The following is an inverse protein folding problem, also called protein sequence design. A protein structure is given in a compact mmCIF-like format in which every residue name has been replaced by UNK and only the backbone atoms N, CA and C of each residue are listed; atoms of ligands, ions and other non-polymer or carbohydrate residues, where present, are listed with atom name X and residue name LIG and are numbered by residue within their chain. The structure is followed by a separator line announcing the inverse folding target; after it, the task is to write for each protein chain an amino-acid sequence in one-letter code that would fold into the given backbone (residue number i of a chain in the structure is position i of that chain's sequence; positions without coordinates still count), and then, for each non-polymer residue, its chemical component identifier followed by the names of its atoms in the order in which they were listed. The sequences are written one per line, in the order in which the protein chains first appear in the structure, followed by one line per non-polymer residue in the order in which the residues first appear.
data_IF_775868225491
#
_entry.id   IF_775868225491
#
_cell.length_a   1.000
_cell.length_b   1.000
_cell.length_c   1.000
_cell.angle_alpha   90.00
_cell.angle_beta   90.00
_cell.angle_gamma   90.00
#
_symmetry.space_group_name_H-M   'P 1'
#
loop_
_entity.id
_entity.type
_entity.pdbx_description
1 polymer ?
#
# COMPACT_ATOMS: atom_id res chain seq x y z
N UNK A 1 18.17 -2.00 -7.35
CA UNK A 1 18.26 -3.28 -6.53
C UNK A 1 19.54 -3.97 -6.61
N UNK A 2 20.01 -4.31 -7.71
CA UNK A 2 21.34 -4.84 -8.11
C UNK A 2 22.44 -4.07 -7.22
N UNK A 3 22.51 -2.82 -7.68
CA UNK A 3 23.21 -1.54 -6.96
C UNK A 3 23.41 -1.29 -5.72
N UNK A 4 22.16 -1.89 -4.57
CA UNK A 4 21.93 -1.90 -3.71
C UNK A 4 22.44 -2.72 -3.15
N UNK A 5 22.27 -4.24 -3.13
CA UNK A 5 22.67 -5.52 -3.01
C UNK A 5 24.38 -5.19 -3.31
N UNK A 6 24.81 -5.14 -4.18
CA UNK A 6 26.62 -4.47 -4.38
C UNK A 6 26.87 -3.63 -3.29
N UNK A 7 26.46 -2.78 -2.29
CA UNK A 7 26.80 -2.11 -1.86
C UNK A 7 27.71 -2.53 -0.20
N UNK A 8 28.16 -2.20 0.83
CA UNK A 8 28.42 -2.36 1.93
C UNK A 8 27.51 -2.54 2.75
N UNK A 9 27.19 -3.50 3.66
CA UNK A 9 26.17 -3.13 4.60
C UNK A 9 26.13 -1.76 5.50
N UNK A 10 27.00 -1.02 6.01
CA UNK A 10 27.08 -0.10 6.40
C UNK A 10 26.79 1.64 5.64
N UNK A 11 27.06 1.07 4.31
CA UNK A 11 26.48 2.08 3.60
C UNK A 11 25.08 2.06 3.12
N UNK A 12 24.55 0.98 3.27
CA UNK A 12 23.16 0.51 2.46
C UNK A 12 22.09 1.71 3.23
N UNK A 13 20.99 2.07 2.40
CA UNK A 13 20.47 2.87 2.52
C UNK A 13 19.21 1.99 3.88
N UNK A 14 18.89 2.62 4.87
CA UNK A 14 17.93 1.95 5.47
C UNK A 14 16.60 1.55 5.38
N UNK A 15 16.22 2.66 4.05
CA UNK A 15 14.51 2.91 3.69
C UNK A 15 14.89 3.14 1.84
N UNK A 16 14.01 2.80 1.24
CA UNK A 16 14.10 2.71 -0.02
C UNK A 16 12.93 3.08 -0.51
N UNK A 17 12.73 4.06 -1.24
CA UNK A 17 11.00 4.46 -1.76
C UNK A 17 11.62 4.35 -3.20
N UNK A 18 10.55 3.64 -3.37
CA UNK A 18 9.93 3.46 -4.80
C UNK A 18 8.18 4.20 -5.49
N UNK A 19 8.33 5.19 -5.73
CA UNK A 19 7.20 5.91 -6.65
C UNK A 19 6.99 5.39 -8.22
N UNK A 20 6.95 4.15 -8.22
CA UNK A 20 7.01 3.52 -9.80
C UNK A 20 6.52 1.92 -9.52
N UNK A 21 5.57 1.55 -10.58
CA UNK A 21 5.22 0.65 -10.98
C UNK A 21 4.82 -0.21 -12.22
N UNK A 22 4.81 -1.45 -12.45
CA UNK A 22 4.26 -1.79 -13.71
C UNK A 22 3.55 -2.95 -13.47
N UNK A 23 2.90 -3.60 -14.96
CA UNK A 23 2.87 -4.97 -14.91
C UNK A 23 2.88 -5.83 -14.22
N UNK A 24 3.18 -6.85 -13.61
CA UNK A 24 3.37 -8.18 -13.25
C UNK A 24 2.67 -8.63 -11.99
N UNK A 25 3.00 -10.15 -12.26
CA UNK A 25 2.80 -10.88 -10.75
C UNK A 25 3.72 -10.37 -9.49
N UNK A 26 3.06 -10.28 -8.08
CA UNK A 26 3.75 -10.79 -7.20
C UNK A 26 5.40 -11.72 -7.27
N UNK A 27 5.44 -12.80 -7.61
CA UNK A 27 6.64 -13.40 -8.00
C UNK A 27 7.62 -13.13 -9.16
N UNK A 28 7.21 -11.71 -9.44
CA UNK A 28 8.13 -10.76 -9.98
C UNK A 28 9.34 -11.06 -9.92
N UNK A 29 10.43 -10.13 -10.62
CA UNK A 29 11.89 -10.51 -10.01
C UNK A 29 12.05 -9.40 -8.99
N UNK A 30 11.67 -8.30 -9.47
CA UNK A 30 11.65 -7.00 -8.78
C UNK A 30 10.64 -7.01 -6.86
N UNK A 31 9.38 -7.76 -7.26
CA UNK A 31 8.99 -8.10 -6.10
C UNK A 31 9.35 -8.82 -5.37
N UNK A 32 10.04 -10.00 -5.64
CA UNK A 32 11.33 -10.87 -4.67
C UNK A 32 12.43 -10.43 -4.25
N UNK A 33 12.61 -9.83 -4.95
CA UNK A 33 14.18 -8.92 -4.57
C UNK A 33 13.62 -7.65 -3.24
N UNK A 34 12.97 -6.85 -4.04
CA UNK A 34 12.40 -5.89 -2.49
C UNK A 34 12.18 -7.04 -1.33
N UNK A 35 11.18 -7.79 -1.65
CA UNK A 35 10.78 -8.78 -0.51
C UNK A 35 11.71 -9.19 0.72
N UNK A 36 13.12 -9.87 -0.64
CA UNK A 36 14.17 -10.10 0.05
C UNK A 36 14.75 -8.86 0.80
N UNK A 37 15.14 -8.08 0.52
CA UNK A 37 15.71 -6.60 0.91
C UNK A 37 14.83 -6.43 1.98
N UNK A 38 13.52 -6.57 2.34
CA UNK A 38 13.10 -6.19 3.36
C UNK A 38 13.24 -7.04 4.45
N UNK A 39 13.19 -7.95 4.05
CA UNK A 39 13.05 -9.50 5.30
C UNK A 39 14.43 -9.79 5.58
N UNK A 40 15.93 -9.93 5.01
CA UNK A 40 16.77 -10.52 5.08
C UNK A 40 18.02 -9.15 5.29
N UNK A 41 17.92 -8.22 4.72
CA UNK A 41 18.73 -7.03 5.18
C UNK A 41 18.08 -5.89 5.84
N UNK A 42 17.45 -5.89 6.31
CA UNK A 42 16.18 -5.24 6.78
C UNK A 42 16.42 -3.42 6.73
N UNK A 43 16.01 -3.42 5.52
CA UNK A 43 15.57 -2.45 4.34
C UNK A 43 14.54 -1.96 4.16
N UNK A 44 13.97 -1.25 5.09
CA UNK A 44 12.86 -0.79 4.23
C UNK A 44 12.32 -0.29 3.19
N UNK A 45 10.88 -1.01 2.36
CA UNK A 45 10.86 -0.87 1.05
C UNK A 45 9.21 -0.39 1.18
N UNK A 46 9.30 0.90 0.90
CA UNK A 46 8.22 1.69 0.43
C UNK A 46 7.93 2.07 -1.12
N UNK A 47 6.54 1.43 -1.28
CA UNK A 47 6.11 1.37 -2.92
C UNK A 47 4.67 1.87 -3.54
N UNK A 48 4.70 2.77 -4.17
CA UNK A 48 3.60 3.50 -4.78
C UNK A 48 2.62 2.33 -5.36
N UNK A 49 1.19 2.21 -4.65
CA UNK A 49 0.65 1.19 -4.82
C UNK A 49 0.11 1.04 -6.67
N UNK A 50 0.41 2.08 -7.44
CA UNK A 50 -0.35 2.87 -8.33
C UNK A 50 -1.15 3.56 -8.76
N UNK A 51 -1.60 4.04 -10.39
CA UNK A 51 -2.64 5.01 -10.03
C UNK A 51 -3.84 4.27 -10.95
N UNK A 52 -3.60 2.84 -11.31
CA UNK A 52 -4.91 1.94 -12.17
C UNK A 52 -5.89 1.95 -11.60
N UNK A 53 -6.51 2.80 -10.46
CA UNK A 53 -7.91 2.30 -9.81
C UNK A 53 -9.10 2.91 -11.02
N UNK A 54 -10.31 2.39 -10.46
CA UNK A 54 -10.45 2.12 -9.36
C UNK A 54 -10.77 0.61 -9.15
N UNK A 55 -10.71 -0.32 -10.40
CA UNK A 55 -11.43 -1.62 -10.52
C UNK A 55 -10.66 -2.51 -9.45
N UNK A 56 -11.08 -3.46 -8.63
CA UNK A 56 -9.62 -4.38 -7.56
C UNK A 56 -8.72 -4.83 -8.87
N UNK A 57 -7.92 -5.36 -7.95
CA UNK A 57 -6.61 -6.11 -8.58
C UNK A 57 -5.91 -5.03 -9.72
N UNK A 58 -5.30 -3.54 -9.31
CA UNK A 58 -5.17 -3.06 -10.26
C UNK A 58 -3.43 -2.77 -9.51
N UNK A 59 -3.26 -3.55 -8.50
CA UNK A 59 -2.30 -3.00 -7.88
C UNK A 59 -0.95 -3.72 -8.95
N UNK A 60 0.26 -3.21 -9.34
CA UNK A 60 1.05 -3.91 -9.99
C UNK A 60 2.39 -3.98 -8.93
N UNK A 61 3.62 -4.76 -9.97
CA UNK A 61 4.77 -5.16 -9.47
C UNK A 61 5.77 -4.01 -9.67
N UNK A 62 6.39 -3.36 -8.51
CA UNK A 62 6.96 -3.85 -7.06
C UNK A 62 5.51 -3.83 -6.08
N UNK A 63 4.65 -3.07 -6.19
CA UNK A 63 3.97 -2.71 -4.86
C UNK A 63 2.78 -3.49 -5.03
N UNK A 64 2.98 -4.70 -5.47
CA UNK A 64 1.82 -6.07 -5.17
C UNK A 64 3.11 -7.25 -4.37
N UNK A 65 4.25 -6.71 -4.09
CA UNK A 65 5.06 -7.89 -3.44
C UNK A 65 4.57 -7.95 -1.93
N UNK A 66 4.57 -9.18 -1.37
CA UNK A 66 3.35 -9.32 0.10
C UNK A 66 4.58 -8.63 1.17
N UNK A 67 6.05 -8.72 1.67
CA UNK A 67 6.61 -8.06 2.59
C UNK A 67 6.63 -6.61 2.71
N UNK A 68 6.47 -5.79 1.57
CA UNK A 68 6.91 -4.50 1.32
C UNK A 68 5.89 -3.55 1.49
N UNK A 69 6.18 -2.27 1.66
CA UNK A 69 5.15 -1.02 2.33
C UNK A 69 4.60 -0.65 1.09
N UNK A 70 3.16 -1.27 0.48
CA UNK A 70 2.80 -0.38 -0.21
C UNK A 70 1.43 0.42 0.63
N UNK A 71 1.69 1.85 -0.75
CA UNK A 71 0.93 3.13 -0.18
C UNK A 71 0.42 3.40 -0.69
N UNK A 72 -1.26 3.60 -0.88
CA UNK A 72 -2.11 4.41 -1.25
C UNK A 72 -2.52 5.97 -0.73
N UNK A 73 -3.15 6.84 -1.48
CA UNK A 73 -3.25 7.85 -0.42
C UNK A 73 -4.81 8.46 -1.28
N UNK A 74 -5.17 9.40 0.25
CA UNK A 74 -5.95 10.52 -0.08
C UNK A 74 -5.74 11.60 -0.74
N UNK A 75 -6.74 12.20 -0.69
CA UNK A 75 -6.73 14.18 -1.20
C UNK A 75 -6.69 14.81 -0.16
N UNK A 76 -7.18 16.27 0.13
CA UNK A 76 -7.24 17.19 1.60
C UNK A 76 -7.75 17.15 2.24
N UNK A 77 -9.70 15.87 1.72
CA UNK A 77 -10.74 16.54 2.52
C UNK A 77 -10.61 14.80 3.15
N UNK A 78 -9.36 14.25 2.96
CA UNK A 78 -9.22 12.91 3.83
C UNK A 78 -10.52 11.33 3.08
N UNK A 79 -10.33 11.75 1.41
CA UNK A 79 -11.59 10.76 0.38
C UNK A 79 -10.05 10.27 -0.17
N UNK A 80 -10.50 8.77 -0.64
CA UNK A 80 -9.40 8.32 -1.78
C UNK A 80 -10.02 8.43 -2.95
N UNK A 81 -8.99 9.03 -3.83
CA UNK A 81 -9.56 9.26 -5.45
C UNK A 81 -10.07 8.28 -5.91
N UNK A 82 -10.51 8.59 -7.22
CA UNK A 82 -10.55 7.45 -8.13
C UNK A 82 -9.27 6.68 -8.80
N UNK A 83 -8.12 6.99 -8.67
CA UNK A 83 -7.09 6.54 -9.57
C UNK A 83 -6.17 5.77 -8.66
N UNK A 84 -5.82 5.55 -7.09
CA UNK A 84 -4.86 4.86 -7.12
C UNK A 84 -5.62 3.33 -6.63
N UNK A 85 -4.72 2.74 -7.39
CA UNK A 85 -4.68 1.14 -7.57
C UNK A 85 -5.14 0.49 -6.26
N UNK A 86 -6.26 -0.73 -6.73
CA UNK A 86 -6.42 -1.08 -5.34
C UNK A 86 -6.46 -2.71 -5.63
N UNK A 87 -6.31 -3.28 -4.75
CA UNK A 87 -6.61 -5.09 -3.90
C UNK A 87 -7.92 -5.31 -4.38
N UNK A 88 -7.67 -6.85 -4.00
CA UNK A 88 -6.88 -8.00 -3.19
C UNK A 88 -5.49 -8.20 -4.20
N UNK A 89 -4.69 -8.61 -3.53
CA UNK A 89 -4.01 -9.29 -4.60
C UNK A 89 -4.20 -10.88 -4.68
N UNK A 90 -4.48 -11.37 -5.75
CA UNK A 90 -4.84 -12.69 -5.77
C UNK A 90 -3.70 -13.51 -6.28
N UNK A 91 -3.00 -14.51 -5.85
CA UNK A 91 -2.13 -15.43 -6.12
C UNK A 91 -2.57 -17.09 -6.46
N UNK A 92 -1.82 -18.17 -6.57
CA UNK A 92 -2.15 -19.26 -6.34
C UNK A 92 -2.16 -19.89 -5.25
N UNK A 93 -1.51 -19.38 -4.11
CA UNK A 93 -1.05 -19.91 -2.81
C UNK A 93 -2.12 -18.99 -1.38
N UNK A 94 -3.09 -18.33 -2.13
CA UNK A 94 -3.84 -17.64 -1.23
C UNK A 94 -4.12 -15.87 -2.17
N UNK A 95 -5.19 -15.00 -1.31
CA UNK A 95 -5.19 -13.27 -1.72
C UNK A 95 -5.00 -12.64 -0.41
N UNK A 96 -3.86 -12.13 -0.41
CA UNK A 96 -3.93 -10.98 1.08
C UNK A 96 -4.04 -9.78 -0.03
N UNK A 97 -4.20 -8.64 1.02
CA UNK A 97 -4.22 -7.34 1.06
C UNK A 97 -3.19 -6.42 0.47
N UNK A 98 -3.59 -5.67 -0.50
CA UNK A 98 -2.86 -4.65 -0.74
C UNK A 98 -3.95 -3.30 -0.97
N UNK A 99 -3.82 -2.29 -0.64
CA UNK A 99 -2.67 -1.42 -0.21
C UNK A 99 -2.27 -1.69 1.75
N UNK A 100 -1.54 -1.03 1.85
CA UNK A 100 -1.05 -1.63 3.24
C UNK A 100 -1.13 -0.24 3.99
N UNK A 101 -0.98 0.84 3.40
CA UNK A 101 -1.45 1.60 4.21
C UNK A 101 -1.61 3.19 3.15
N UNK A 102 -2.73 4.15 4.09
CA UNK A 102 -3.00 5.20 2.94
C UNK A 102 -2.04 6.63 3.28
N UNK A 103 -1.54 7.69 2.76
CA UNK A 103 -0.95 8.70 2.86
C UNK A 103 -1.36 9.94 1.75
N UNK A 104 -1.15 10.81 1.79
CA UNK A 104 -1.51 11.85 1.26
C UNK A 104 -0.82 11.66 -0.53
N UNK A 105 -1.81 11.49 -1.27
CA UNK A 105 -1.98 11.74 -2.72
C UNK A 105 -2.45 12.62 -3.96
N UNK A 106 -3.20 13.32 -3.09
CA UNK A 106 -3.70 14.87 -3.59
C UNK A 106 -5.20 14.06 -4.82
N UNK A 107 -5.72 14.91 -5.58
CA UNK A 107 -6.26 14.23 -6.55
C UNK A 107 -6.55 15.22 -7.67
N UNK A 108 -7.69 14.80 -8.48
CA UNK A 108 -7.31 15.57 -10.09
C UNK A 108 -8.81 16.16 -10.05
N UNK A 109 -9.10 17.03 -10.13
CA UNK A 109 -10.39 18.35 -10.58
C UNK A 109 -10.49 17.68 -12.11
N UNK A 110 -11.18 16.67 -12.03
CA UNK A 110 -12.16 16.44 -13.22
C UNK A 110 -12.58 17.53 -14.66
N UNK A 111 -13.37 18.69 -12.86
CA UNK A 111 -14.25 19.78 -13.71
C UNK A 111 -13.08 20.92 -14.96
N UNK A 112 -12.10 20.34 -14.28
CA UNK A 112 -10.68 21.49 -15.13
C UNK A 112 -10.29 20.66 -16.66
N UNK A 113 -10.72 19.65 -16.83
CA UNK A 113 -10.55 18.73 -18.26
C UNK A 113 -11.84 18.43 -18.90
N UNK A 114 -11.25 18.84 -20.70
CA UNK A 114 -12.45 18.83 -21.29
C UNK A 114 -13.07 17.40 -21.76
N UNK A 115 -14.07 17.98 -22.36
CA UNK A 115 -14.92 16.81 -22.47
C UNK A 115 -14.29 15.70 -23.42
N UNK A 116 -13.75 15.89 -24.27
CA UNK A 116 -13.25 14.92 -25.14
C UNK A 116 -12.18 13.95 -24.81
N UNK A 117 -11.02 14.70 -23.81
CA UNK A 117 -10.29 14.31 -22.86
C UNK A 117 -10.70 13.36 -22.00
N UNK A 118 -11.64 13.85 -20.99
CA UNK A 118 -12.47 12.90 -20.32
C UNK A 118 -12.74 11.51 -20.85
N UNK A 119 -13.72 11.59 -21.78
CA UNK A 119 -14.51 10.74 -22.97
C UNK A 119 -13.38 9.63 -23.04
N UNK A 120 -12.18 10.04 -23.90
CA UNK A 120 -10.84 9.41 -24.17
C UNK A 120 -10.16 8.67 -22.73
N UNK A 121 -10.06 9.05 -21.34
CA UNK A 121 -9.80 8.69 -20.58
C UNK A 121 -10.55 7.52 -20.27
N UNK A 122 -11.78 7.22 -19.99
CA UNK A 122 -13.16 6.49 -19.60
C UNK A 122 -13.00 5.60 -20.94
N UNK A 123 -13.05 5.81 -22.31
CA UNK A 123 -12.94 4.53 -22.96
C UNK A 123 -11.62 3.26 -22.92
N UNK A 124 -10.70 4.15 -22.88
CA UNK A 124 -9.16 3.82 -22.48
C UNK A 124 -9.05 2.52 -21.23
N UNK A 125 -10.39 3.12 -19.93
CA UNK A 125 -10.17 2.58 -18.79
C UNK A 125 -11.27 1.29 -18.94
N UNK A 126 -12.27 1.64 -19.30
CA UNK A 126 -13.51 0.58 -20.10
C UNK A 126 -12.77 -0.56 -21.25
N UNK A 127 -12.41 -0.22 -21.82
CA UNK A 127 -12.36 -1.11 -23.21
C UNK A 127 -10.79 -2.00 -23.10
N UNK A 128 -9.63 -0.91 -22.17
CA UNK A 128 -8.50 -1.18 -22.97
C UNK A 128 -7.47 -0.91 -23.87
N UNK A 129 -6.51 -0.20 -23.78
CA UNK A 129 -5.45 0.40 -24.77
C UNK A 129 -4.96 -0.96 -25.85
N UNK A 130 -5.54 -1.19 -27.02
CA UNK A 130 -4.16 -2.07 -27.75
C UNK A 130 -3.19 -0.70 -28.45
N UNK A 131 -2.18 -0.52 -27.62
CA UNK A 131 -1.32 0.66 -28.40
C UNK A 131 -0.47 1.50 -27.12
N UNK A 132 0.94 1.81 -27.01
CA UNK A 132 2.00 1.67 -26.42
C UNK A 132 1.80 3.09 -25.80
N UNK A 133 0.84 3.89 -25.76
CA UNK A 133 0.65 5.28 -24.82
C UNK A 133 -0.35 4.96 -23.79
N UNK A 134 0.59 5.20 -22.65
CA UNK A 134 -0.16 5.37 -21.22
C UNK A 134 -0.98 5.96 -20.59
N UNK A 135 -2.23 5.57 -19.81
CA UNK A 135 -2.89 6.05 -19.27
C UNK A 135 -2.60 7.05 -18.33
N UNK A 136 -2.66 8.30 -18.72
CA UNK A 136 -2.35 9.59 -17.73
C UNK A 136 -1.58 8.95 -16.77
N UNK A 137 -0.12 8.97 -17.31
CA UNK A 137 1.07 8.51 -16.34
C UNK A 137 1.28 9.93 -15.34
N UNK A 138 1.03 9.67 -14.03
CA UNK A 138 1.60 11.04 -13.29
C UNK A 138 3.18 10.63 -13.87
N UNK A 139 3.62 11.67 -14.64
CA UNK A 139 5.01 11.00 -15.06
C UNK A 139 5.44 10.21 -15.79
N UNK A 140 4.99 10.20 -17.69
CA UNK A 140 6.41 9.46 -17.75
C UNK A 140 7.47 10.05 -18.59
N UNK A 141 8.35 10.14 -18.28
CA UNK A 141 9.39 10.61 -18.99
C UNK A 141 10.20 10.40 -20.30
N UNK A 142 9.17 9.72 -20.95
CA UNK A 142 9.52 8.97 -22.33
C UNK A 142 8.50 9.36 -23.04
N UNK A 143 7.37 10.14 -23.44
CA UNK A 143 6.32 10.53 -24.11
C UNK A 143 6.07 11.88 -24.25
N UNK A 144 7.08 12.97 -25.26
CA UNK A 144 6.67 13.75 -25.59
C UNK A 144 5.11 13.98 -26.30
N UNK A 145 4.33 14.44 -26.04
CA UNK A 145 3.18 15.14 -27.18
C UNK A 145 3.74 16.04 -27.37
N UNK A 146 4.31 16.29 -28.88
CA UNK A 146 4.90 17.10 -29.41
C UNK A 146 3.59 18.78 -29.85
N UNK A 147 2.28 18.50 -29.04
CA UNK A 147 1.82 20.01 -28.90
C UNK A 147 0.97 19.32 -27.48
N UNK A 148 1.42 20.44 -26.64
CA UNK A 148 0.40 20.71 -25.32
C UNK A 148 -0.28 21.84 -25.87
N UNK A 149 -1.71 21.81 -25.98
CA UNK A 149 -2.33 22.71 -26.01
C UNK A 149 -1.95 23.88 -24.61
N UNK A 150 -2.16 25.38 -24.80
CA UNK A 150 -2.00 25.77 -23.28
C UNK A 150 -3.05 25.72 -22.40
N UNK A 151 -2.29 25.12 -21.43
CA UNK A 151 -3.33 24.39 -20.08
C UNK A 151 -3.26 25.47 -19.53
N UNK A 152 -4.52 25.94 -19.59
CA UNK A 152 -5.59 27.81 -18.71
C UNK A 152 -5.23 27.07 -17.84
N UNK A 153 -5.72 26.03 -16.89
CA UNK A 153 -6.01 25.81 -15.52
C UNK A 153 -5.34 24.45 -15.01
N UNK A 154 -4.71 24.05 -13.63
CA UNK A 154 -3.77 23.04 -12.91
C UNK A 154 -4.80 22.25 -13.00
N UNK A 155 -5.57 21.37 -13.46
CA UNK A 155 -6.56 19.95 -12.99
C UNK A 155 -5.81 19.45 -11.68
N UNK A 156 -4.54 19.12 -11.14
CA UNK A 156 -3.83 18.76 -10.16
C UNK A 156 -3.91 19.61 -8.83
N UNK A 157 -4.94 20.36 -9.10
CA UNK A 157 -5.49 22.09 -7.72
C UNK A 157 -6.27 21.43 -7.10
N UNK A 158 -6.59 21.38 -6.07
CA UNK A 158 -5.59 21.00 -5.07
C UNK A 158 -4.91 19.84 -4.93
N UNK A 159 -3.77 19.83 -4.91
CA UNK A 159 -2.79 18.61 -5.17
C UNK A 159 -1.75 18.98 -3.97
N UNK A 160 -0.89 18.05 -3.95
CA UNK A 160 0.20 17.82 -3.31
C UNK A 160 1.31 18.92 -3.95
N UNK A 161 1.94 19.81 -3.09
CA UNK A 161 3.04 20.93 -3.19
C UNK A 161 4.10 19.95 -3.43
N UNK A 162 5.17 20.05 -4.60
CA UNK A 162 6.31 19.64 -5.09
C UNK A 162 7.37 20.49 -5.71
N UNK A 163 8.71 20.42 -5.53
CA UNK A 163 9.63 20.87 -5.88
C UNK A 163 9.44 20.83 -7.54
N UNK A 164 9.75 21.66 -8.45
CA UNK A 164 9.73 21.74 -9.88
C UNK A 164 10.84 22.20 -10.30
N UNK A 165 11.22 20.58 -11.61
CA UNK A 165 12.71 21.29 -12.37
C UNK A 165 12.06 22.26 -13.31
N UNK A 166 13.38 23.39 -13.77
CA UNK A 166 13.70 24.48 -14.32
C UNK A 166 12.85 23.86 -15.76
N UNK A 167 13.77 22.86 -16.23
CA UNK A 167 12.83 21.79 -17.57
C UNK A 167 11.83 21.20 -17.40
N UNK A 168 10.70 21.48 -16.32
CA UNK A 168 9.41 21.24 -16.68
C UNK A 168 8.76 22.28 -17.85
N UNK A 169 8.01 21.41 -18.95
CA UNK A 169 7.27 22.44 -19.66
C UNK A 169 6.15 22.51 -19.03
N UNK A 170 5.32 21.77 -18.32
CA UNK A 170 4.29 22.03 -18.04
C UNK A 170 4.15 22.83 -16.72
N UNK A 171 4.17 24.12 -17.35
CA UNK A 171 3.97 25.52 -16.11
C UNK A 171 2.18 25.61 -16.06
N UNK A 172 1.30 24.81 -16.33
CA UNK A 172 -0.01 24.85 -15.64
C UNK A 172 -0.25 24.55 -14.43
N UNK A 173 0.48 23.75 -13.81
CA UNK A 173 0.44 23.61 -12.50
C UNK A 173 1.57 24.14 -11.73
N UNK A 174 2.30 25.11 -11.88
CA UNK A 174 3.11 26.02 -11.32
C UNK A 174 2.31 26.36 -9.96
N UNK A 175 2.68 26.70 -8.76
CA UNK A 175 2.34 26.93 -7.60
C UNK A 175 2.38 28.99 -8.13
N UNK A 176 1.12 29.58 -7.82
CA UNK A 176 1.36 30.64 -7.95
C UNK A 176 2.18 31.61 -6.62
N UNK A 177 2.51 32.58 -7.38
CA UNK A 177 3.86 33.14 -6.66
C UNK A 177 5.54 32.64 -6.22
N UNK A 178 5.22 31.25 -6.11
CA UNK A 178 6.55 30.44 -6.06
C UNK A 178 6.96 29.42 -7.84
N UNK A 179 6.91 29.46 -8.73
CA UNK A 179 7.35 28.83 -10.15
C UNK A 179 8.26 27.94 -9.51
N UNK A 180 9.15 27.63 -8.28
CA UNK A 180 10.03 26.32 -8.45
C UNK A 180 9.12 25.41 -7.53
N UNK A 181 7.92 25.20 -7.69
CA UNK A 181 7.25 24.19 -7.07
C UNK A 181 5.78 24.49 -7.81
N UNK A 182 4.73 23.09 -8.10
CA UNK A 182 4.10 22.30 -8.61
C UNK A 182 3.08 21.78 -7.97
N UNK A 183 1.92 21.72 -8.04
CA UNK A 183 0.78 20.78 -7.58
C UNK A 183 1.34 19.71 -8.53
N UNK A 184 1.18 18.45 -7.58
CA UNK A 184 1.18 16.84 -8.12
C UNK A 184 -0.08 16.39 -7.64
N UNK A 185 -0.37 14.65 -8.05
CA UNK A 185 -1.43 14.19 -7.25
C UNK A 185 -0.73 12.68 -7.96
N UNK A 186 -0.82 11.34 -7.09
CA UNK A 186 -0.67 10.02 -7.13
C UNK A 186 0.00 9.75 -6.27
N UNK A 187 -0.36 8.44 -6.33
CA UNK A 187 -0.01 7.44 -4.74
C UNK A 187 1.70 7.27 -5.17
N UNK A 188 2.35 7.86 -5.98
CA UNK A 188 4.33 8.50 -6.46
C UNK A 188 4.47 9.93 -5.42
N UNK A 189 3.12 10.54 -5.20
CA UNK A 189 3.39 11.45 -3.75
C UNK A 189 3.18 10.80 -2.79
N UNK A 190 2.42 9.92 -2.33
CA UNK A 190 1.79 9.09 -1.01
C UNK A 190 3.17 8.18 -0.85
N UNK A 191 3.56 7.59 -1.63
CA UNK A 191 4.99 6.48 -1.08
C UNK A 191 6.05 7.18 -0.53
N UNK A 192 6.65 8.68 -1.11
CA UNK A 192 7.92 9.54 -0.31
C UNK A 192 7.18 9.89 0.83
N UNK A 193 6.02 10.46 1.35
CA UNK A 193 5.48 10.64 2.38
C UNK A 193 5.50 9.46 3.73
N UNK A 194 5.23 8.52 3.43
CA UNK A 194 5.66 6.97 4.00
C UNK A 194 6.64 7.25 4.44
N UNK A 195 7.49 6.88 3.45
CA UNK A 195 9.04 6.16 3.43
C UNK A 195 9.58 7.56 4.55
N UNK A 196 9.41 9.08 4.27
CA UNK A 196 10.05 9.79 5.28
C UNK A 196 9.65 9.92 6.42
N UNK A 197 8.24 9.37 6.90
CA UNK A 197 7.98 8.82 7.91
C UNK A 197 8.46 7.25 8.93
N UNK A 198 8.36 6.46 7.73
CA UNK A 198 9.44 5.17 8.38
C UNK A 198 11.03 5.85 8.49
N UNK A 199 11.54 6.49 8.03
CA UNK A 199 12.70 7.53 8.10
C UNK A 199 13.33 7.93 9.54
N UNK A 200 11.97 8.75 9.80
CA UNK A 200 12.23 9.31 11.39
C UNK A 200 11.90 8.26 12.39
N UNK A 201 11.34 7.07 12.03
CA UNK A 201 10.94 6.53 12.89
C UNK A 201 12.28 5.36 13.41
N UNK A 202 13.20 5.31 12.73
CA UNK A 202 14.22 4.16 11.79
C UNK A 202 15.60 4.90 13.07
N UNK A 203 14.98 6.50 12.42
CA UNK A 203 16.47 7.50 12.68
C UNK A 203 16.40 7.53 14.31
N UNK A 204 14.86 7.85 14.93
CA UNK A 204 14.88 7.92 16.77
C UNK A 204 15.41 6.50 17.23
N UNK A 205 14.87 5.00 16.44
CA UNK A 205 15.20 4.13 17.09
C UNK A 205 16.93 3.32 17.10
N UNK A 206 17.02 4.37 16.15
CA UNK A 206 18.88 4.12 16.38
C UNK A 206 19.39 5.21 17.15
N UNK A 207 18.71 6.53 17.50
CA UNK A 207 19.46 7.43 18.22
C UNK A 207 19.12 6.75 20.07
N UNK A 208 17.87 5.73 20.20
CA UNK A 208 18.21 5.25 21.73
C UNK A 208 18.80 4.10 21.87
N UNK A 209 19.08 3.65 20.55
CA UNK A 209 19.86 1.87 20.42
C UNK A 209 18.93 1.15 20.80
N UNK A 210 17.58 1.41 20.28
CA UNK A 210 16.38 0.26 19.81
C UNK A 210 16.57 -0.47 19.14
N UNK A 211 16.50 -1.86 19.60
CA UNK A 211 15.92 -2.98 18.11
C UNK A 211 15.25 -2.68 17.28
N UNK A 212 15.21 -3.49 16.14
CA UNK A 212 13.97 -3.00 15.29
C UNK A 212 14.03 -3.89 13.95
N UNK A 213 13.09 -4.93 13.99
CA UNK A 213 12.82 -5.01 12.18
C UNK A 213 11.91 -4.19 11.33
N UNK A 214 12.08 -4.18 10.15
CA UNK A 214 11.97 -3.66 9.28
C UNK A 214 9.86 -3.69 9.28
N UNK A 215 9.63 -5.14 9.13
CA UNK A 215 8.56 -5.48 9.47
C UNK A 215 7.62 -5.24 10.20
N UNK A 216 8.41 -4.54 11.93
CA UNK A 216 8.17 -4.36 13.01
C UNK A 216 7.41 -2.55 12.77
N UNK A 217 8.49 -1.73 11.81
CA UNK A 217 8.37 -0.51 11.83
C UNK A 217 6.66 -0.54 10.47
N UNK A 218 6.67 -1.64 9.75
CA UNK A 218 5.58 -1.20 8.92
C UNK A 218 4.27 -1.76 9.93
N UNK A 219 4.36 -2.87 11.19
CA UNK A 219 3.53 -2.99 11.97
C UNK A 219 2.77 -1.97 12.88
N UNK A 220 3.78 -1.01 13.10
CA UNK A 220 3.37 0.53 13.97
C UNK A 220 2.91 0.92 12.87
N UNK A 221 3.02 1.53 11.50
CA UNK A 221 2.66 2.38 10.75
C UNK A 221 0.95 1.75 10.47
N UNK A 222 0.73 0.50 10.34
CA UNK A 222 -0.71 -0.03 10.10
C UNK A 222 -1.34 0.53 11.56
N UNK A 223 -1.12 -0.54 12.93
CA UNK A 223 -1.41 -0.20 13.50
C UNK A 223 -2.03 1.22 14.31
N UNK A 224 -1.63 1.91 14.38
CA UNK A 224 -1.90 3.47 14.23
C UNK A 224 -2.53 4.33 13.24
N UNK A 225 -3.03 3.59 12.50
CA UNK A 225 -3.53 4.27 11.28
C UNK A 225 -4.79 4.53 11.59
N UNK A 226 -5.03 5.53 10.92
CA UNK A 226 -6.51 6.04 11.12
C UNK A 226 -7.60 5.44 10.07
N UNK A 227 -8.83 4.37 10.34
CA UNK A 227 -9.38 3.95 9.19
C UNK A 227 -10.31 4.72 8.54
N UNK A 228 -10.79 5.20 7.57
CA UNK A 228 -11.13 5.81 6.34
C UNK A 228 -12.57 5.46 6.24
N UNK A 229 -12.98 4.33 6.74
CA UNK A 229 -14.41 3.36 6.72
C UNK A 229 -14.10 2.90 4.75
N UNK A 230 -13.10 2.77 4.13
CA UNK A 230 -13.29 2.26 3.10
C UNK A 230 -12.89 -0.04 3.21
N UNK A 231 -13.11 0.16 2.44
CA UNK A 231 -12.71 -1.74 2.34
C UNK A 231 -11.31 -1.66 2.17
N UNK A 232 -10.44 -2.77 3.27
CA UNK A 232 -8.84 -2.60 3.55
C UNK A 232 -7.89 -3.06 1.79
N UNK A 233 -9.04 -3.75 0.55
CA UNK A 233 -8.25 -3.45 -0.56
C UNK A 233 -8.06 -2.18 -1.24
N UNK A 234 -8.32 -1.24 -0.50
CA UNK A 234 -8.78 0.65 -0.90
C UNK A 234 -7.87 1.42 -0.01
N UNK A 235 -7.78 0.77 0.93
CA UNK A 235 -7.54 1.89 2.20
C UNK A 235 -6.00 1.23 2.74
N UNK A 236 -5.99 0.09 3.07
CA UNK A 236 -5.00 -0.55 3.48
C UNK A 236 -5.54 -0.42 5.35
N UNK A 237 -4.74 -0.42 6.16
CA UNK A 237 -5.00 -0.21 7.59
C UNK A 237 -5.39 1.59 7.29
N UNK A 238 -5.16 2.31 6.89
CA UNK A 238 -6.08 3.37 6.63
C UNK A 238 -4.74 4.63 6.95
N UNK A 239 -5.15 5.74 7.00
CA UNK A 239 -4.61 7.17 6.64
C UNK A 239 -3.44 6.84 7.87
N UNK A 240 -2.14 6.91 7.64
CA UNK A 240 -0.67 7.28 8.77
C UNK A 240 -1.36 8.43 9.74
N UNK A 241 -0.96 8.08 11.23
CA UNK A 241 -1.31 8.71 11.90
C UNK A 241 0.48 9.06 12.93
N UNK A 242 0.50 9.87 12.69
CA UNK A 242 2.25 10.55 13.23
C UNK A 242 1.74 10.81 14.60
N UNK A 243 1.26 10.97 14.90
CA UNK A 243 1.22 11.78 16.96
C UNK A 243 0.51 9.93 17.46
N UNK A 244 -0.12 9.26 16.89
CA UNK A 244 -0.26 7.63 17.44
C UNK A 244 1.13 7.07 17.55
N UNK A 245 1.60 7.62 16.07
CA UNK A 245 3.20 6.50 15.99
C UNK A 245 3.64 6.62 16.76
N UNK A 246 3.91 8.74 17.00
CA UNK A 246 4.80 8.95 18.09
C UNK A 246 4.82 8.70 19.33
N UNK A 247 3.18 8.81 20.60
CA UNK A 247 3.53 7.85 21.28
C UNK A 247 3.20 6.70 21.70
N UNK A 248 2.95 5.60 20.66
CA UNK A 248 2.71 4.24 20.84
C UNK A 248 4.96 3.95 20.72
N UNK A 249 5.72 4.55 19.82
CA UNK A 249 6.98 3.91 20.02
C UNK A 249 7.52 4.93 20.96
N UNK A 250 7.38 6.08 21.51
CA UNK A 250 8.30 6.34 22.61
C UNK A 250 7.54 5.67 23.96
N UNK A 251 6.25 5.12 24.10
CA UNK A 251 5.71 4.10 25.19
C UNK A 251 6.88 3.21 24.86
N UNK A 252 6.99 2.52 23.83
CA UNK A 252 7.03 1.21 23.72
C UNK A 252 8.91 0.93 23.21
N UNK A 253 9.29 2.31 23.39
CA UNK A 253 11.34 2.05 24.00
C UNK A 253 11.29 2.22 25.67
N UNK A 254 10.91 3.06 25.81
CA UNK A 254 11.10 3.41 27.27
C UNK A 254 10.73 1.71 27.83
N UNK A 255 9.45 1.36 27.85
CA UNK A 255 9.16 0.24 28.29
C UNK A 255 10.08 -1.54 28.02
N UNK A 256 11.18 -0.74 26.42
CA UNK A 256 11.86 -2.14 25.88
C UNK A 256 10.87 -3.21 24.98
N UNK A 257 9.61 -3.12 24.70
CA UNK A 257 8.65 -3.32 23.73
C UNK A 257 9.35 -3.52 22.45
N UNK A 258 8.64 -4.53 21.96
CA UNK A 258 8.89 -4.55 20.20
C UNK A 258 8.50 -3.21 19.69
N UNK A 259 8.67 -2.97 18.13
CA UNK A 259 8.60 -1.87 18.07
C UNK A 259 6.88 -1.66 17.54
N UNK A 260 6.59 -2.68 17.06
CA UNK A 260 5.42 -2.87 16.24
C UNK A 260 4.83 -4.46 16.63
N UNK A 261 3.25 -4.33 16.58
CA UNK A 261 2.42 -5.64 16.95
C UNK A 261 2.17 -6.49 15.61
N UNK A 262 3.37 -7.29 14.86
CA UNK A 262 3.25 -8.35 13.71
C UNK A 262 1.35 -9.09 14.33
N UNK A 263 1.65 -9.43 15.14
CA UNK A 263 0.13 -10.46 15.08
C UNK A 263 -0.92 -9.47 15.15
N UNK A 264 -1.11 -8.37 15.18
CA UNK A 264 -2.09 -7.15 15.03
C UNK A 264 -1.61 -6.63 13.36
N UNK A 265 -1.12 -6.62 13.13
CA UNK A 265 -0.77 -6.81 11.82
C UNK A 265 -1.11 -7.75 10.58
N UNK A 266 -0.80 -9.28 11.04
CA UNK A 266 -1.36 -9.93 10.12
C UNK A 266 -2.89 -10.47 10.17
N UNK A 267 -3.51 -10.26 11.08
CA UNK A 267 -4.73 -9.93 11.78
C UNK A 267 -5.28 -9.37 10.39
N UNK A 268 -4.70 -7.80 10.07
CA UNK A 268 -5.58 -7.07 9.21
C UNK A 268 -5.43 -7.82 7.72
N UNK A 269 -4.33 -8.82 7.45
CA UNK A 269 -4.63 -9.28 6.14
C UNK A 269 -5.53 -10.66 6.39
N UNK A 270 -6.74 -10.71 6.65
CA UNK A 270 -7.60 -11.70 6.63
C UNK A 270 -9.16 -10.84 5.72
N UNK A 271 -8.86 -11.88 4.89
CA UNK A 271 -9.93 -11.53 3.82
C UNK A 271 -11.56 -11.61 4.37
N UNK A 272 -12.32 -11.27 3.85
CA UNK A 272 -14.26 -11.85 4.14
C UNK A 272 -14.27 -13.17 4.59
N UNK A 273 -13.50 -14.08 3.55
CA UNK A 273 -13.46 -15.38 3.63
C UNK A 273 -12.99 -15.85 4.83
N UNK A 274 -11.48 -15.89 4.94
CA UNK A 274 -10.64 -16.11 6.50
C UNK A 274 -11.91 -16.07 7.16
N UNK A 275 -12.25 -14.41 7.70
CA UNK A 275 -13.21 -14.06 8.67
C UNK A 275 -14.08 -14.83 9.16
N UNK A 276 -14.85 -15.73 7.76
CA UNK A 276 -16.37 -16.38 7.91
C UNK A 276 -15.60 -18.13 8.39
N UNK A 277 -14.83 -18.26 7.46
CA UNK A 277 -14.14 -19.39 8.00
C UNK A 277 -13.32 -19.85 9.42
N UNK A 278 -12.57 -18.75 9.98
CA UNK A 278 -12.17 -19.12 11.70
C UNK A 278 -13.57 -19.38 12.77
N UNK A 279 -14.78 -18.71 12.25
CA UNK A 279 -15.85 -19.41 12.94
C UNK A 279 -16.15 -20.97 13.24
N UNK A 280 -15.42 -22.17 11.90
CA UNK A 280 -15.89 -23.47 12.39
C UNK A 280 -15.77 -23.73 12.70
N UNK A 281 -14.11 -24.19 13.54
CA UNK A 281 -13.98 -25.39 14.68
C UNK A 281 -13.10 -24.20 15.87
N UNK A 282 -13.70 -22.85 15.64
CA UNK A 282 -13.34 -21.79 16.97
C UNK A 282 -11.94 -21.93 17.73
N UNK A 283 -11.44 -23.08 16.71
CA UNK A 283 -9.34 -22.69 17.06
C UNK A 283 -8.72 -21.54 17.08
N UNK A 284 -9.12 -20.92 16.03
CA UNK A 284 -8.45 -19.67 15.81
C UNK A 284 -9.11 -18.11 16.53
N UNK A 285 -8.94 -17.32 16.69
CA UNK A 285 -9.52 -16.20 17.46
C UNK A 285 -9.20 -14.68 17.07
N UNK A 286 -10.08 -14.16 16.37
CA UNK A 286 -9.65 -12.61 16.18
C UNK A 286 -9.54 -11.84 17.99
N UNK A 287 -8.67 -11.12 17.83
CA UNK A 287 -8.48 -10.75 19.44
C UNK A 287 -7.65 -9.00 19.02
N UNK A 288 -7.89 -7.85 20.19
CA UNK A 288 -7.51 -6.77 19.54
C UNK A 288 -5.71 -7.35 19.04
N UNK A 289 -5.14 -8.00 19.81
CA UNK A 289 -3.75 -8.38 19.68
C UNK A 289 -3.57 -8.61 18.65
N UNK A 290 -4.71 -9.58 17.84
CA UNK A 290 -4.07 -10.72 16.67
C UNK A 290 -4.93 -12.14 16.56
N UNK A 291 -4.05 -12.99 15.51
CA UNK A 291 -5.28 -14.01 16.08
C UNK A 291 -4.32 -14.93 16.89
N UNK A 292 -5.23 -15.32 18.20
CA UNK A 292 -5.18 -16.05 18.36
C UNK A 292 -5.14 -17.87 18.64
N UNK A 293 -4.41 -18.65 18.40
CA UNK A 293 -4.30 -20.08 18.27
C UNK A 293 -4.48 -20.54 19.39
N UNK A 294 -6.03 -20.89 19.98
CA UNK A 294 -6.46 -21.58 21.21
C UNK A 294 -5.81 -22.89 21.23
N UNK A 295 -5.46 -23.71 20.63
CA UNK A 295 -5.11 -24.84 20.55
C UNK A 295 -3.38 -24.62 21.28
N UNK A 296 -2.70 -23.74 20.35
CA UNK A 296 -1.44 -24.05 20.90
C UNK A 296 -1.36 -22.93 21.67
N UNK A 297 -2.28 -22.35 22.30
CA UNK A 297 -2.00 -20.90 23.23
C UNK A 297 -1.11 -19.69 22.65
N UNK A 298 -0.80 -19.30 21.44
CA UNK A 298 0.00 -18.11 21.28
C UNK A 298 -0.68 -17.52 20.19
N UNK A 299 -0.26 -15.93 19.94
CA UNK A 299 -0.55 -15.59 18.46
C UNK A 299 0.34 -16.10 17.27
N UNK A 300 -0.53 -15.79 16.40
CA UNK A 300 0.02 -16.19 15.06
C UNK A 300 0.85 -15.38 14.69
N UNK A 301 1.99 -15.04 14.53
CA UNK A 301 3.18 -13.99 14.49
C UNK A 301 3.96 -13.84 13.44
N UNK A 302 3.86 -14.38 12.49
CA UNK A 302 4.29 -14.81 11.67
C UNK A 302 3.84 -15.12 10.42
N UNK A 303 4.36 -14.86 8.65
CA UNK A 303 3.29 -15.19 7.69
C UNK A 303 3.24 -16.82 7.54
N UNK A 304 4.45 -17.99 7.84
CA UNK A 304 3.97 -19.15 7.58
C UNK A 304 3.11 -19.70 8.56
N UNK A 305 3.21 -18.81 9.67
CA UNK A 305 1.91 -19.53 10.95
C UNK A 305 0.48 -18.90 10.32
N UNK A 306 0.66 -17.67 9.43
CA UNK A 306 -0.79 -17.12 9.10
C UNK A 306 -1.28 -18.41 7.79
N UNK A 307 -0.42 -18.43 7.00
CA UNK A 307 -0.33 -19.36 5.59
C UNK A 307 -0.98 -20.71 5.98
N UNK A 308 -0.53 -21.49 7.49
CA UNK A 308 -0.40 -22.50 7.78
C UNK A 308 -2.12 -22.52 8.54
N UNK A 309 -2.30 -21.05 9.29
CA UNK A 309 -3.70 -21.53 9.63
C UNK A 309 -4.68 -20.94 8.57
N UNK A 310 -4.73 -20.26 7.33
CA UNK A 310 -5.38 -20.20 5.98
C UNK A 310 -5.68 -21.65 5.60
N UNK A 311 -4.59 -22.55 5.34
CA UNK A 311 -4.86 -23.58 4.63
C UNK A 311 -5.25 -24.68 6.04
N UNK A 312 -5.65 -24.06 7.11
CA UNK A 312 -6.01 -25.38 7.75
C UNK A 312 -7.84 -25.00 8.07
N UNK A 313 -7.82 -23.62 7.72
CA UNK A 313 -9.29 -23.41 8.48
C UNK A 313 -10.09 -23.64 6.43
N UNK A 314 -9.56 -23.44 5.58
CA UNK A 314 -10.02 -24.28 4.50
C UNK A 314 -10.11 -25.63 4.40
N UNK A 315 -9.30 -26.67 5.06
CA UNK A 315 -9.40 -27.46 5.32
C UNK A 315 -10.44 -28.10 6.08
N UNK A 316 -10.79 -27.45 7.22
CA UNK A 316 -11.53 -27.50 8.28
C UNK A 316 -12.96 -27.67 6.77
N UNK A 317 -13.10 -26.28 6.47
CA UNK A 317 -14.41 -25.78 5.93
C UNK A 317 -14.32 -26.86 4.37
N UNK A 318 -13.47 -27.42 3.65
CA UNK A 318 -13.82 -28.86 2.98
C UNK A 318 -14.22 -29.96 3.31
N UNK A 319 -13.99 -30.26 4.52
CA UNK A 319 -14.56 -31.67 5.29
C UNK A 319 -16.04 -31.04 6.34
N UNK A 320 -16.47 -30.46 5.86
CA UNK A 320 -18.05 -30.10 6.34
C UNK A 320 -18.93 -30.72 5.25
N UNK A 321 -20.16 -31.35 5.98
CA UNK A 321 -21.42 -31.78 5.25
C UNK A 321 -21.77 -30.87 4.38
N UNK A 322 -22.61 -31.12 3.36
CA UNK A 322 -22.78 -30.30 2.39
C UNK A 322 -24.03 -29.31 2.74
N UNK A 323 -24.93 -29.50 3.89
CA UNK A 323 -25.57 -28.13 3.97
C UNK A 323 -25.11 -27.35 4.93
N UNK A 324 -23.99 -27.85 5.58
CA UNK A 324 -22.80 -26.57 6.45
C UNK A 324 -22.38 -25.84 5.51
N UNK A 325 -21.60 -26.44 4.28
CA UNK A 325 -20.96 -25.87 3.62
C UNK A 325 -21.68 -24.95 2.78
N UNK A 326 -23.04 -25.10 2.56
CA UNK A 326 -23.88 -24.14 1.52
C UNK A 326 -24.36 -23.07 2.70
N UNK A 327 -24.67 -23.32 4.03
CA UNK A 327 -24.49 -22.25 4.63
C UNK A 327 -23.84 -20.99 5.16
N UNK A 328 -22.50 -21.66 4.83
CA UNK A 328 -21.27 -20.78 4.67
C UNK A 328 -21.18 -20.01 3.36
N UNK A 329 -21.24 -20.63 2.57
CA UNK A 329 -21.30 -20.32 1.47
C UNK A 329 -22.43 -19.32 0.88
N UNK A 330 -23.65 -19.18 1.46
CA UNK A 330 -24.40 -17.96 1.43
C UNK A 330 -23.59 -16.77 2.26
N UNK A 331 -23.41 -17.20 3.58
CA UNK A 331 -22.70 -16.20 4.48
C UNK A 331 -21.40 -15.66 3.34
N UNK A 332 -21.03 -15.95 2.67
CA UNK A 332 -19.98 -15.80 1.91
C UNK A 332 -20.20 -14.33 0.73
N UNK A 333 -21.66 -14.93 0.58
CA UNK A 333 -22.10 -14.39 -1.01
C UNK A 333 -22.33 -13.19 -0.65
N UNK A 334 -22.65 -12.91 0.82
CA UNK A 334 -23.39 -11.54 1.36
C UNK A 334 -22.22 -10.60 2.50
N UNK A 335 -20.56 -11.15 1.94
CA UNK A 335 -20.01 -10.34 3.13
C UNK A 335 -18.81 -9.94 1.70
#
# INVERSE_FOLDING_TARGET
MKALKSLPKETRPQVVNMSLGGPGSPDHILSVTANEMMVKDNIMMVVAAGNSGPKPQTIGTPGNARYILTVTGVNKDRKIPTFPSRGPIKTADGNYIKPDISTVAGDVNWSKIGMKKRLSIWFRREFGAQGTENPIVPFSPETTPKETPAQESCYYDPGVISARSKDDADTACSLAGNAKYRFMTGTSMASPLAAGIDAVIIGYLNEKGAAYATAEVKALMMETADSLGEKPEVQGAGLVNGEKIAAALEERVRKSLPVGNIPAMLAQQLNPRHKVLLQIKNRFQTTPLGILDRKNKHLINNDAEFDLMAESIEADYKNLPFYERWWIDLQLRNS
#
